data_IF_699739957773
#
_entry.id   IF_699739957773
#
_cell.length_a   1.000
_cell.length_b   1.000
_cell.length_c   1.000
_cell.angle_alpha   90.00
_cell.angle_beta   90.00
_cell.angle_gamma   90.00
#
_symmetry.space_group_name_H-M   'P 1'
#
loop_
_entity.id
_entity.type
_entity.pdbx_description
1 polymer ?
#
# COMPACT_ATOMS: atom_id res chain seq x y z
N UNK A 1 5.44 22.71 10.61
CA UNK A 1 6.12 21.56 8.78
C UNK A 1 7.60 21.94 9.26
N UNK A 2 8.35 21.22 9.02
CA UNK A 2 9.85 20.72 8.87
C UNK A 2 9.92 21.82 7.70
N UNK A 3 11.19 22.82 7.34
CA UNK A 3 11.85 23.13 6.67
C UNK A 3 11.98 22.61 4.68
N UNK A 4 12.76 21.20 5.25
CA UNK A 4 12.56 20.49 4.16
C UNK A 4 11.20 19.89 3.70
N UNK A 5 10.15 19.67 4.10
CA UNK A 5 9.12 19.32 3.86
C UNK A 5 8.48 20.70 3.02
N UNK A 6 8.38 21.39 3.44
CA UNK A 6 7.76 23.00 2.77
C UNK A 6 8.47 23.04 0.92
N UNK A 7 9.88 22.69 1.46
CA UNK A 7 10.76 23.04 -0.11
C UNK A 7 10.51 21.83 -1.06
N UNK A 8 9.99 20.26 -0.79
CA UNK A 8 9.56 19.20 -1.21
C UNK A 8 7.92 19.43 -1.72
N UNK A 9 7.02 20.15 -0.56
CA UNK A 9 5.99 20.51 -1.55
C UNK A 9 5.77 21.60 -2.40
N UNK A 10 6.90 22.09 -2.42
CA UNK A 10 6.81 23.50 -3.79
C UNK A 10 7.12 22.46 -4.91
N UNK A 11 8.14 21.53 -4.86
CA UNK A 11 8.70 20.73 -6.05
C UNK A 11 7.13 19.79 -6.26
N UNK A 12 6.50 18.95 -5.47
CA UNK A 12 5.42 18.82 -6.13
C UNK A 12 4.25 19.66 -6.47
N UNK A 13 3.95 20.61 -6.42
CA UNK A 13 3.26 21.35 -6.87
C UNK A 13 3.65 22.05 -7.87
N UNK A 14 4.71 22.74 -8.00
CA UNK A 14 5.29 22.74 -9.45
C UNK A 14 5.11 21.84 -10.33
N UNK A 15 5.21 20.68 -10.15
CA UNK A 15 5.27 19.29 -11.26
C UNK A 15 3.47 19.21 -11.49
N UNK A 16 2.52 19.47 -10.85
CA UNK A 16 1.26 19.34 -10.80
C UNK A 16 1.03 20.66 -11.66
N UNK A 17 0.88 21.59 -11.57
CA UNK A 17 1.11 22.65 -12.17
C UNK A 17 1.51 22.80 -13.67
N UNK A 18 2.55 21.75 -14.12
CA UNK A 18 3.40 21.44 -15.37
C UNK A 18 2.57 20.21 -16.02
N UNK A 19 1.51 19.92 -15.60
CA UNK A 19 0.72 18.27 -15.74
C UNK A 19 1.31 17.69 -15.43
N UNK A 20 2.30 17.09 -14.39
CA UNK A 20 2.83 15.81 -14.21
C UNK A 20 2.03 14.87 -13.43
N UNK A 21 1.60 13.71 -14.06
CA UNK A 21 1.09 13.00 -12.90
C UNK A 21 1.96 12.68 -11.57
N UNK A 22 1.64 13.30 -10.56
CA UNK A 22 2.11 12.71 -9.97
C UNK A 22 2.25 11.61 -9.14
N UNK A 23 1.32 10.45 -9.16
CA UNK A 23 0.88 9.16 -9.14
C UNK A 23 1.89 8.48 -10.33
N UNK A 24 2.40 8.56 -11.32
CA UNK A 24 3.05 7.88 -12.34
C UNK A 24 4.67 8.26 -12.15
N UNK A 25 5.05 9.79 -11.59
CA UNK A 25 6.34 9.77 -11.43
C UNK A 25 6.84 9.77 -9.84
N UNK A 26 6.04 8.96 -8.81
CA UNK A 26 6.76 9.28 -7.26
C UNK A 26 7.99 8.48 -7.31
N UNK A 27 8.01 7.54 -7.81
CA UNK A 27 9.36 6.87 -7.66
C UNK A 27 10.23 7.73 -8.32
N UNK A 28 10.56 7.90 -9.50
CA UNK A 28 11.41 9.06 -10.08
C UNK A 28 11.38 10.43 -9.65
N UNK A 29 10.31 11.02 -8.57
CA UNK A 29 10.66 12.21 -8.20
C UNK A 29 11.08 12.14 -6.35
N UNK A 30 11.11 10.76 -5.81
CA UNK A 30 11.73 9.96 -4.94
C UNK A 30 13.07 9.92 -5.20
N UNK A 31 13.54 9.23 -5.74
CA UNK A 31 14.94 9.04 -6.75
C UNK A 31 16.04 10.76 -6.35
N UNK A 32 14.89 11.77 -7.59
CA UNK A 32 15.80 12.97 -8.04
C UNK A 32 15.47 13.62 -5.94
N UNK A 33 14.64 13.74 -5.62
CA UNK A 33 14.89 14.47 -4.24
C UNK A 33 15.39 13.78 -3.28
N UNK A 34 16.11 12.25 -3.19
CA UNK A 34 16.37 11.50 -2.03
C UNK A 34 18.28 12.01 -2.75
N UNK A 35 18.63 12.03 -3.64
CA UNK A 35 19.99 12.86 -4.67
C UNK A 35 20.06 14.02 -4.27
N UNK A 36 18.98 15.00 -4.20
CA UNK A 36 19.28 16.63 -3.60
C UNK A 36 19.28 16.11 -1.49
N UNK A 37 19.51 15.43 -1.12
CA UNK A 37 19.27 15.05 0.27
C UNK A 37 18.39 14.78 1.06
N UNK A 38 16.94 14.84 0.66
CA UNK A 38 16.38 14.75 1.44
C UNK A 38 16.02 13.45 1.74
N UNK A 39 15.19 13.26 2.83
CA UNK A 39 15.45 11.62 3.52
C UNK A 39 13.69 11.28 2.75
N UNK A 40 13.53 9.78 2.97
CA UNK A 40 12.64 9.69 2.37
C UNK A 40 11.24 9.81 3.69
N UNK A 41 11.59 9.66 4.85
CA UNK A 41 10.30 10.46 5.82
C UNK A 41 9.69 11.73 5.28
N UNK A 42 10.67 12.83 5.21
CA UNK A 42 10.49 13.93 4.65
C UNK A 42 10.00 14.33 3.49
N UNK A 43 10.10 13.21 2.33
CA UNK A 43 9.88 12.94 1.37
C UNK A 43 8.26 12.64 1.26
N UNK A 44 8.00 11.39 1.71
CA UNK A 44 6.58 10.81 2.03
C UNK A 44 5.39 11.58 2.82
N UNK A 45 6.53 12.15 3.88
CA UNK A 45 5.44 13.27 4.65
C UNK A 45 4.54 14.23 3.68
N UNK A 46 5.79 15.05 2.40
CA UNK A 46 5.08 16.05 1.82
C UNK A 46 4.21 15.36 0.41
N UNK A 47 4.49 14.13 0.44
CA UNK A 47 3.63 13.84 -1.06
C UNK A 47 2.37 13.23 -0.03
N UNK A 48 2.17 13.20 1.17
CA UNK A 48 1.06 12.64 2.57
C UNK A 48 0.11 14.36 2.43
N UNK A 49 0.61 15.06 2.75
CA UNK A 49 0.48 16.56 2.52
C UNK A 49 -0.21 17.25 1.32
N UNK A 50 0.09 16.34 0.06
CA UNK A 50 -0.28 16.89 -1.27
C UNK A 50 -1.40 16.02 -1.64
N UNK A 51 -1.23 15.32 -1.19
CA UNK A 51 -2.29 14.18 -1.42
C UNK A 51 -3.64 14.21 -0.45
N UNK A 52 -3.63 14.26 0.61
CA UNK A 52 -4.72 14.24 1.47
C UNK A 52 -5.34 15.77 1.45
N UNK A 53 -4.55 17.04 1.11
CA UNK A 53 -5.06 18.61 0.44
C UNK A 53 -6.55 17.68 -0.81
N UNK A 54 -5.80 16.87 -1.61
CA UNK A 54 -6.20 16.19 -2.99
C UNK A 54 -7.51 15.10 -2.62
N UNK A 55 -7.04 14.63 -1.10
CA UNK A 55 -8.35 13.56 -0.76
C UNK A 55 -9.00 14.03 -0.08
N UNK A 56 -9.78 15.20 -0.55
CA UNK A 56 -11.46 14.95 0.12
C UNK A 56 -11.85 13.75 -0.30
N UNK A 57 -11.91 12.22 -0.13
CA UNK A 57 -12.00 11.61 -1.12
C UNK A 57 -13.84 11.08 -1.16
N UNK A 58 -13.97 11.25 -2.20
CA UNK A 58 -15.34 10.65 -2.88
C UNK A 58 -15.63 9.12 -2.26
N UNK A 59 -16.66 8.60 -1.34
CA UNK A 59 -16.58 7.39 -1.30
C UNK A 59 -16.76 6.38 -2.34
N UNK A 60 -16.78 7.28 -3.82
CA UNK A 60 -16.89 6.13 -5.05
C UNK A 60 -15.20 5.89 -5.49
N UNK A 61 -14.43 5.85 -4.94
CA UNK A 61 -12.75 5.92 -5.16
C UNK A 61 -12.12 4.65 -4.52
N UNK A 62 -13.29 3.54 -4.10
CA UNK A 62 -12.94 2.10 -3.52
C UNK A 62 -13.98 1.30 -4.21
N UNK A 63 -13.15 0.26 -4.10
CA UNK A 63 -13.99 -1.08 -5.26
C UNK A 63 -14.95 -1.69 -4.60
N UNK A 64 -16.66 -1.41 -4.24
CA UNK A 64 -17.00 -1.56 -3.89
C UNK A 64 -18.29 -2.64 -4.64
N UNK A 65 -18.05 -3.64 -5.43
CA UNK A 65 -19.04 -4.67 -5.70
C UNK A 65 -19.19 -6.19 -5.06
N UNK A 66 -20.26 -5.51 -3.83
CA UNK A 66 -20.08 -6.69 -2.62
C UNK A 66 -20.05 -7.95 -3.48
N UNK A 67 -20.55 -8.61 -4.93
CA UNK A 67 -21.52 -9.82 -5.64
C UNK A 67 -20.16 -10.01 -5.83
N UNK A 68 -18.64 -9.61 -5.81
CA UNK A 68 -17.41 -10.35 -6.66
C UNK A 68 -16.87 -11.84 -5.70
N UNK A 69 -16.95 -12.36 -6.22
CA UNK A 69 -16.19 -14.03 -5.92
C UNK A 69 -14.90 -13.84 -5.57
N UNK A 70 -14.07 -14.54 -4.41
CA UNK A 70 -12.58 -14.58 -4.62
C UNK A 70 -11.63 -15.44 -5.69
N UNK A 71 -10.49 -14.62 -5.40
CA UNK A 71 -9.60 -14.40 -7.18
C UNK A 71 -9.95 -14.01 -8.71
N UNK A 72 -10.88 -12.78 -8.05
CA UNK A 72 -11.37 -11.96 -9.30
C UNK A 72 -10.36 -11.15 -10.49
N UNK A 73 -10.32 -10.70 -11.42
CA UNK A 73 -9.46 -9.98 -11.96
C UNK A 73 -9.20 -8.98 -11.67
N UNK A 74 -8.33 -8.63 -10.72
CA UNK A 74 -7.90 -7.10 -10.10
C UNK A 74 -7.41 -6.56 -10.89
N UNK A 75 -7.83 -5.15 -10.54
CA UNK A 75 -7.08 -3.99 -11.42
C UNK A 75 -6.64 -3.08 -10.30
N UNK A 76 -5.48 -2.38 -10.15
CA UNK A 76 -4.86 -1.51 -9.42
C UNK A 76 -5.91 -0.07 -9.35
N UNK A 77 -6.27 0.72 -8.71
CA UNK A 77 -6.54 1.86 -8.72
C UNK A 77 -5.27 2.37 -8.81
N UNK A 78 -5.60 4.04 -9.83
CA UNK A 78 -4.42 5.18 -9.86
C UNK A 78 -3.77 5.52 -8.21
N UNK A 79 -4.70 5.44 -7.31
CA UNK A 79 -3.96 5.95 -6.26
C UNK A 79 -3.48 4.53 -5.16
N UNK A 80 -3.71 3.29 -5.45
CA UNK A 80 -3.44 1.77 -4.94
C UNK A 80 -2.12 2.14 -6.21
N UNK A 81 -2.03 2.47 -7.08
CA UNK A 81 -0.66 2.36 -8.02
C UNK A 81 0.50 3.69 -7.09
N UNK A 82 0.23 4.47 -6.60
CA UNK A 82 0.43 5.34 -5.94
C UNK A 82 1.13 5.07 -4.61
N UNK A 83 0.53 4.78 -3.54
CA UNK A 83 0.74 3.88 -2.36
C UNK A 83 1.71 2.63 -3.29
N UNK A 84 1.04 1.69 -3.34
CA UNK A 84 1.89 0.44 -3.23
C UNK A 84 3.17 0.11 -4.41
N UNK A 85 4.28 0.15 -3.97
CA UNK A 85 5.11 -0.26 -4.41
C UNK A 85 5.56 -1.26 -5.02
N UNK A 86 6.29 -1.98 -5.85
CA UNK A 86 6.33 -3.31 -6.69
C UNK A 86 6.01 -4.50 -6.15
N UNK A 87 6.37 -4.92 -4.66
CA UNK A 87 6.74 -5.96 -3.54
C UNK A 87 5.09 -6.04 -3.30
N UNK A 88 4.72 -4.61 -2.33
CA UNK A 88 2.97 -4.65 -2.24
C UNK A 88 2.00 -5.17 -3.02
N UNK A 89 2.61 -4.65 -4.43
CA UNK A 89 1.71 -4.97 -5.53
C UNK A 89 1.68 -6.54 -5.63
N UNK A 90 3.08 -6.98 -5.79
CA UNK A 90 2.91 -8.80 -5.77
C UNK A 90 2.10 -9.40 -4.69
N UNK A 91 2.42 -8.86 -3.64
CA UNK A 91 1.87 -9.91 -2.34
C UNK A 91 0.27 -9.58 -2.84
N UNK A 92 -0.38 -8.51 -2.90
CA UNK A 92 -1.71 -8.22 -3.08
C UNK A 92 -2.38 -9.08 -4.12
N UNK A 93 -1.23 -9.28 -5.75
CA UNK A 93 -1.80 -10.41 -6.85
C UNK A 93 -2.04 -11.81 -5.91
N UNK A 94 -0.87 -11.88 -5.21
CA UNK A 94 -0.71 -13.53 -4.78
C UNK A 94 -1.94 -14.13 -3.94
N UNK A 95 -2.07 -12.77 -3.17
CA UNK A 95 -3.07 -12.91 -2.03
C UNK A 95 -4.29 -13.13 -3.21
N UNK A 96 -4.80 -12.78 -3.66
CA UNK A 96 -5.71 -12.60 -4.85
C UNK A 96 -6.12 -14.17 -5.45
N UNK A 97 -4.88 -14.31 -5.72
CA UNK A 97 -4.29 -15.61 -6.57
C UNK A 97 -4.69 -16.67 -6.16
N UNK A 98 -4.64 -16.56 -4.47
CA UNK A 98 -5.08 -18.12 -3.96
C UNK A 98 -6.15 -17.72 -3.60
N UNK A 99 -7.54 -17.27 -4.03
CA UNK A 99 -8.40 -17.31 -3.96
C UNK A 99 -8.73 -17.45 -2.52
N UNK A 100 -8.60 -17.73 -1.04
CA UNK A 100 -8.64 -18.02 -0.06
C UNK A 100 -9.76 -17.01 0.51
N UNK A 101 -9.31 -15.55 0.71
CA UNK A 101 -10.13 -14.40 1.29
C UNK A 101 -11.17 -14.50 -0.07
N UNK A 102 -12.33 -14.20 0.99
CA UNK A 102 -13.54 -12.89 0.17
C UNK A 102 -12.80 -12.11 -0.33
N UNK A 103 -13.54 -11.18 -1.52
CA UNK A 103 -13.26 -9.84 -2.15
C UNK A 103 -13.65 -8.81 -0.82
N UNK A 104 -14.34 -8.77 -0.17
CA UNK A 104 -14.44 -7.68 0.94
C UNK A 104 -13.42 -8.34 1.92
N UNK A 105 -12.73 -9.40 2.17
CA UNK A 105 -11.76 -9.46 3.79
C UNK A 105 -10.30 -8.98 1.99
N UNK A 106 -10.04 -9.12 1.02
CA UNK A 106 -9.10 -8.69 0.26
C UNK A 106 -8.93 -7.07 0.28
N UNK A 107 -10.20 -6.63 -0.30
CA UNK A 107 -10.03 -4.87 -0.07
C UNK A 107 -10.07 -4.36 1.18
N UNK A 108 -10.83 -4.88 2.44
CA UNK A 108 -10.55 -4.29 3.48
C UNK A 108 -8.80 -4.69 3.91
N UNK A 109 -8.18 -5.32 3.74
CA UNK A 109 -6.98 -5.84 3.72
C UNK A 109 -6.04 -4.56 3.07
N UNK A 110 -6.53 -4.61 1.81
CA UNK A 110 -5.43 -3.40 1.06
C UNK A 110 -6.03 -2.17 1.55
N UNK A 111 -7.29 -1.91 1.68
CA UNK A 111 -7.71 -0.31 2.52
C UNK A 111 -7.06 -0.12 4.06
N UNK A 112 -6.81 -1.41 4.57
CA UNK A 112 -5.73 -0.77 5.79
C UNK A 112 -4.17 -0.66 5.66
N UNK A 113 -3.82 -1.42 4.57
CA UNK A 113 -2.10 -1.26 3.74
C UNK A 113 -2.36 0.33 3.21
N UNK A 114 -3.16 0.85 2.35
CA UNK A 114 -3.34 2.16 1.81
C UNK A 114 -3.04 2.74 3.32
N UNK A 115 -3.48 2.85 4.28
CA UNK A 115 -3.64 3.79 5.53
C UNK A 115 -2.58 3.64 6.16
N UNK A 116 -1.72 2.57 6.50
CA UNK A 116 -0.40 2.00 7.00
C UNK A 116 0.41 2.30 6.27
N UNK A 117 0.60 2.43 4.81
CA UNK A 117 1.41 2.79 3.65
C UNK A 117 1.64 4.41 3.64
N UNK A 118 0.37 4.96 4.57
CA UNK A 118 1.34 6.09 4.73
C UNK A 118 2.54 6.57 5.66
N UNK A 119 3.32 7.16 4.84
CA UNK A 119 4.79 7.66 5.49
C UNK A 119 5.41 6.38 5.98
N UNK A 120 5.49 4.73 5.43
CA UNK A 120 6.33 3.70 5.85
C UNK A 120 5.88 2.88 4.15
N UNK A 121 7.31 1.95 4.18
CA UNK A 121 7.46 1.04 3.44
C UNK A 121 6.67 -0.31 3.44
N UNK A 122 5.45 -0.80 3.48
CA UNK A 122 4.45 -2.14 3.92
C UNK A 122 5.51 -3.35 3.43
N UNK A 123 6.45 -3.41 4.25
CA UNK A 123 7.15 -4.75 4.33
C UNK A 123 6.58 -5.89 4.91
N UNK A 124 6.79 -7.06 4.47
CA UNK A 124 6.17 -8.41 4.40
C UNK A 124 5.78 -8.48 6.04
N UNK A 125 6.33 -8.23 7.37
CA UNK A 125 5.94 -8.07 8.31
C UNK A 125 4.96 -7.69 8.78
N UNK A 126 4.85 -6.40 8.19
CA UNK A 126 3.40 -5.34 8.74
C UNK A 126 2.09 -5.76 8.10
N UNK A 127 2.64 -5.94 6.52
CA UNK A 127 1.24 -7.13 5.94
C UNK A 127 0.69 -8.29 6.27
N UNK A 128 1.71 -9.18 7.10
CA UNK A 128 1.02 -10.23 7.56
C UNK A 128 0.66 -9.87 8.74
N UNK A 129 0.95 -8.83 10.01
CA UNK A 129 -0.07 -8.42 10.66
C UNK A 129 -1.39 -7.78 10.65
N UNK A 130 -1.44 -7.03 8.98
CA UNK A 130 -2.89 -6.47 9.25
C UNK A 130 -3.72 -7.74 8.64
N UNK A 131 -3.05 -8.65 7.54
CA UNK A 131 -3.80 -9.94 7.34
C UNK A 131 -4.21 -10.58 8.63
N UNK A 132 -3.60 -10.94 9.26
CA UNK A 132 -3.20 -11.83 10.70
C UNK A 132 -5.15 -11.28 11.64
N UNK A 133 -5.25 -9.42 11.67
CA UNK A 133 -6.14 -8.60 12.33
C UNK A 133 -7.44 -8.71 11.57
N UNK A 134 -7.65 -9.17 9.86
CA UNK A 134 -8.71 -8.96 9.16
C UNK A 134 -9.06 -10.88 9.20
N UNK A 135 -8.60 -11.77 9.19
CA UNK A 135 -8.56 -12.98 8.81
C UNK A 135 -8.35 -13.72 9.96
N UNK A 136 -9.94 -14.25 10.58
CA UNK A 136 -10.17 -15.08 11.41
C UNK A 136 -9.48 -16.74 11.51
N UNK A 137 -9.63 -17.05 10.52
CA UNK A 137 -9.27 -18.40 9.86
C UNK A 137 -8.03 -19.00 9.99
N UNK A 138 -7.79 -19.85 10.95
CA UNK A 138 -6.26 -20.20 10.81
C UNK A 138 -5.91 -20.92 9.80
N UNK A 139 -6.82 -21.56 8.65
CA UNK A 139 -6.52 -22.82 7.82
C UNK A 139 -6.44 -21.67 6.59
N UNK A 140 -7.01 -20.63 6.34
CA UNK A 140 -6.55 -19.72 5.42
C UNK A 140 -5.29 -18.86 6.03
N UNK A 141 -4.94 -18.62 7.13
CA UNK A 141 -3.52 -18.36 7.88
C UNK A 141 -2.90 -19.37 7.43
N UNK A 142 -3.04 -20.41 7.54
CA UNK A 142 -1.76 -21.36 7.34
C UNK A 142 -1.59 -21.61 5.65
N UNK A 143 -2.19 -21.76 5.02
CA UNK A 143 -2.29 -21.59 3.72
C UNK A 143 -1.95 -20.15 3.03
N UNK A 144 -1.95 -19.60 3.47
CA UNK A 144 -1.19 -18.22 2.58
C UNK A 144 0.15 -18.10 3.43
N UNK A 145 0.47 -18.31 4.55
CA UNK A 145 2.34 -18.78 4.97
C UNK A 145 2.93 -19.69 4.34
N UNK A 146 2.08 -20.60 3.55
CA UNK A 146 2.90 -21.84 3.00
C UNK A 146 3.09 -21.36 1.40
N UNK A 147 2.21 -20.89 1.24
CA UNK A 147 2.31 -20.49 -0.81
C UNK A 147 2.89 -19.19 -0.92
N UNK A 148 2.67 -18.12 -0.08
CA UNK A 148 3.43 -16.77 0.20
C UNK A 148 5.02 -16.81 0.66
N UNK A 149 5.91 -16.95 0.23
CA UNK A 149 7.26 -17.11 0.41
C UNK A 149 7.61 -15.98 1.67
N UNK A 150 6.65 -14.76 0.80
CA UNK A 150 7.67 -13.50 1.97
C UNK A 150 7.29 -13.66 3.27
N UNK A 151 5.84 -14.91 3.18
CA UNK A 151 5.14 -14.85 4.87
C UNK A 151 5.73 -15.98 5.68
N UNK A 152 6.47 -16.68 5.05
CA UNK A 152 7.40 -17.60 5.71
C UNK A 152 8.39 -17.67 7.04
N UNK A 153 8.76 -16.83 7.24
CA UNK A 153 9.41 -16.09 8.18
C UNK A 153 8.65 -15.92 9.56
N UNK A 154 7.34 -15.32 8.93
CA UNK A 154 6.28 -14.73 10.23
C UNK A 154 5.64 -15.44 10.95
N UNK A 155 5.23 -16.79 9.61
CA UNK A 155 4.84 -18.27 10.47
C UNK A 155 5.34 -19.28 11.64
N UNK A 156 6.82 -18.96 10.86
CA UNK A 156 7.67 -19.63 12.09
C UNK A 156 7.60 -18.84 13.42
N UNK A 157 7.57 -17.36 13.42
CA UNK A 157 7.21 -16.46 14.46
C UNK A 157 5.91 -16.87 15.77
N UNK A 158 5.32 -16.88 14.50
CA UNK A 158 3.30 -17.17 15.45
C UNK A 158 3.73 -18.85 15.92
N UNK A 159 4.46 -19.97 15.62
CA UNK A 159 4.16 -21.31 16.05
C UNK A 159 5.35 -21.16 17.29
N UNK A 160 6.33 -20.18 17.75
CA UNK A 160 6.74 -19.95 18.61
C UNK A 160 6.49 -19.42 19.59
N UNK A 161 5.20 -18.94 19.86
CA UNK A 161 4.20 -17.95 20.45
C UNK A 161 3.10 -18.67 21.29
N UNK A 162 2.77 -19.33 20.52
CA UNK A 162 1.47 -20.20 20.59
C UNK A 162 2.00 -22.22 21.52
#
# INVERSE_FOLDING_TARGET
>A
MNKNIVEILSVLIQKMIQDKDLSKQREEITVELEDEGYTIEDINEAFDIVFEEVIELEENDFYNDLEMTSGYNRVFTDIEKFYFNKETKTIIYKLNNLAVLKAEELESIIQQMMYMGIGHDLEADLIWEIINEEVDSTEVMLKIATEIEEFKGNFLKQEVVN
#
